data_IF_323329178862
#
_entry.id   IF_323329178862
#
_cell.length_a   1.000
_cell.length_b   1.000
_cell.length_c   1.000
_cell.angle_alpha   90.00
_cell.angle_beta   90.00
_cell.angle_gamma   90.00
#
_symmetry.space_group_name_H-M   'P 1'
#
loop_
_entity.id
_entity.type
_entity.pdbx_description
1 polymer ?
#
# COMPACT_ATOMS: atom_id res chain seq x y z
N UNK A 1 8.50 -1.83 -13.52
CA UNK A 1 7.57 -1.03 -13.27
C UNK A 1 8.09 0.10 -13.41
N UNK A 2 7.55 1.01 -14.14
CA UNK A 2 7.99 2.47 -14.28
C UNK A 2 7.29 3.43 -13.45
N UNK A 3 6.89 4.64 -13.24
CA UNK A 3 6.71 5.26 -12.39
C UNK A 3 4.63 5.55 -12.64
N UNK A 4 4.59 5.78 -13.86
CA UNK A 4 3.20 5.66 -14.72
C UNK A 4 2.81 4.37 -14.26
N UNK A 5 3.16 3.43 -14.39
CA UNK A 5 2.65 2.02 -14.21
C UNK A 5 2.52 1.55 -12.62
N UNK A 6 3.45 2.23 -11.93
CA UNK A 6 3.21 2.36 -10.35
C UNK A 6 1.61 3.07 -9.89
N UNK A 7 1.74 4.20 -10.64
CA UNK A 7 -0.06 5.56 -10.66
C UNK A 7 -0.98 4.74 -10.47
N UNK A 8 -0.78 3.88 -11.84
CA UNK A 8 -1.92 2.97 -12.53
C UNK A 8 -2.77 2.43 -11.87
N UNK A 9 -2.01 1.11 -11.35
CA UNK A 9 -1.76 0.44 -10.34
C UNK A 9 -2.36 0.82 -8.60
N UNK A 10 -1.68 1.68 -8.34
CA UNK A 10 -1.86 2.01 -6.99
C UNK A 10 -3.56 2.75 -7.31
N UNK A 11 -3.67 3.44 -7.81
CA UNK A 11 -5.42 3.83 -8.10
C UNK A 11 -6.09 3.16 -8.31
N UNK A 12 -5.73 1.58 -9.28
CA UNK A 12 -6.73 0.69 -9.18
C UNK A 12 -7.51 -0.04 -7.44
N UNK A 13 -6.22 0.10 -7.00
CA UNK A 13 -6.03 -0.66 -5.44
C UNK A 13 -7.04 0.46 -4.82
N UNK A 14 -6.87 2.06 -4.64
CA UNK A 14 -7.48 2.82 -3.70
C UNK A 14 -8.86 2.79 -4.72
N UNK A 15 -9.08 2.79 -5.39
CA UNK A 15 -10.65 2.26 -6.03
C UNK A 15 -11.22 1.21 -5.61
N UNK A 16 -10.52 0.18 -5.70
CA UNK A 16 -11.08 -1.35 -5.04
C UNK A 16 -11.30 -0.74 -3.34
N UNK A 17 -10.00 -0.66 -2.96
CA UNK A 17 -10.64 -0.19 -1.20
C UNK A 17 -11.82 0.65 -0.74
N UNK A 18 -11.86 1.25 -1.50
CA UNK A 18 -13.08 2.51 -1.76
C UNK A 18 -14.33 1.62 -2.10
N UNK A 19 -14.55 0.69 -2.91
CA UNK A 19 -15.57 -0.08 -3.36
C UNK A 19 -15.74 -1.07 -1.98
N UNK A 20 -14.39 -1.42 -1.60
CA UNK A 20 -15.29 -2.68 -0.20
C UNK A 20 -15.33 -1.56 1.25
N UNK A 21 -14.90 -0.83 0.81
CA UNK A 21 -15.24 -0.09 2.43
C UNK A 21 -16.68 0.74 2.36
N UNK A 22 -17.13 1.16 1.21
CA UNK A 22 -18.55 1.19 1.07
C UNK A 22 -19.69 -0.23 1.20
N UNK A 23 -18.85 -0.81 0.76
CA UNK A 23 -20.02 -2.19 1.03
C UNK A 23 -19.90 -1.79 2.69
N UNK A 24 -18.83 -2.15 3.11
CA UNK A 24 -19.09 -2.40 4.26
C UNK A 24 -20.04 -1.38 5.31
N UNK A 25 -20.65 -0.09 4.89
CA UNK A 25 -21.48 0.58 5.16
C UNK A 25 -22.58 0.08 5.29
N UNK A 26 -23.03 -1.52 4.97
CA UNK A 26 -24.28 -2.08 5.14
C UNK A 26 -24.20 -2.84 6.08
N UNK A 27 -23.16 -3.29 7.18
CA UNK A 27 -22.82 -4.46 7.76
C UNK A 27 -23.30 -3.41 9.48
N UNK A 28 -23.44 -4.24 10.43
CA UNK A 28 -23.69 -3.36 11.73
C UNK A 28 -22.49 -2.69 12.32
N UNK A 29 -22.59 -1.32 12.65
CA UNK A 29 -21.29 -0.89 13.48
C UNK A 29 -20.68 -1.59 14.12
N UNK A 30 -20.73 -2.57 14.86
CA UNK A 30 -19.48 -3.55 15.78
C UNK A 30 -19.11 -4.27 14.84
N UNK A 31 -19.29 -4.36 13.73
CA UNK A 31 -18.41 -5.71 12.80
C UNK A 31 -18.00 -4.84 11.71
N UNK A 32 -18.07 -3.16 11.78
CA UNK A 32 -17.66 -2.70 10.59
C UNK A 32 -16.05 -2.48 11.11
N UNK A 33 -16.12 -2.20 11.79
CA UNK A 33 -14.49 -1.58 12.60
C UNK A 33 -13.67 -2.76 12.13
N UNK A 34 -13.95 -4.02 12.36
CA UNK A 34 -12.81 -5.63 12.33
C UNK A 34 -12.51 -5.51 10.89
N UNK A 35 -13.95 -5.45 10.27
CA UNK A 35 -13.69 -5.62 9.05
C UNK A 35 -12.61 -4.62 8.29
N UNK A 36 -13.33 -3.15 8.75
CA UNK A 36 -12.50 -2.31 8.23
C UNK A 36 -10.56 -2.30 8.06
N UNK A 37 -10.60 -2.83 9.68
CA UNK A 37 -8.70 -3.00 9.85
C UNK A 37 -8.61 -4.21 8.88
N UNK A 38 -8.74 -5.28 8.69
CA UNK A 38 -9.09 -6.06 8.03
C UNK A 38 -8.56 -5.66 6.70
N UNK A 39 -9.56 -4.93 5.61
CA UNK A 39 -9.38 -4.32 4.53
C UNK A 39 -8.38 -4.04 4.36
N UNK A 40 -8.12 -2.94 5.57
CA UNK A 40 -7.02 -1.69 5.18
C UNK A 40 -5.61 -2.40 5.81
N UNK A 41 -5.28 -3.55 5.76
CA UNK A 41 -3.97 -3.91 6.58
C UNK A 41 -4.07 -4.68 5.31
N UNK A 42 -4.91 -5.48 4.75
CA UNK A 42 -4.49 -6.90 3.13
C UNK A 42 -4.40 -5.34 2.34
N UNK A 43 -5.10 -4.19 2.22
CA UNK A 43 -4.26 -3.03 0.98
C UNK A 43 -3.16 -2.92 1.48
N UNK A 44 -2.78 -2.29 2.62
CA UNK A 44 -1.47 -1.59 2.80
C UNK A 44 -0.44 -2.78 2.49
N UNK A 45 -0.37 -4.20 2.58
CA UNK A 45 0.52 -4.89 1.96
C UNK A 45 0.38 -4.76 0.40
N UNK A 46 -0.59 -4.88 0.17
CA UNK A 46 -1.04 -4.52 -1.59
C UNK A 46 0.23 -3.63 -2.11
N UNK A 47 -0.28 -2.78 -1.35
CA UNK A 47 0.67 -1.22 -1.99
C UNK A 47 2.26 -1.81 -1.37
N UNK A 48 2.56 -1.85 -0.41
CA UNK A 48 3.69 -2.49 -0.26
C UNK A 48 4.52 -3.13 -0.95
N UNK A 49 4.12 -4.39 -1.02
CA UNK A 49 4.29 -4.97 -2.78
C UNK A 49 4.52 -4.27 -3.39
N UNK A 50 3.89 -3.33 -4.25
CA UNK A 50 3.65 -2.62 -4.89
C UNK A 50 4.65 -1.68 -5.14
N UNK A 51 5.37 -1.02 -4.01
CA UNK A 51 6.19 -0.28 -3.77
C UNK A 51 7.69 -0.18 -3.95
N UNK A 52 7.39 -1.83 -3.56
CA UNK A 52 8.79 -2.75 -3.77
C UNK A 52 8.96 -2.97 -5.07
N UNK A 53 7.98 -3.08 -5.97
CA UNK A 53 8.64 -3.60 -7.38
C UNK A 53 8.94 -2.09 -8.25
N UNK A 54 8.34 -1.15 -7.66
CA UNK A 54 8.85 0.28 -8.47
C UNK A 54 10.47 0.67 -7.56
N UNK A 55 10.63 0.32 -6.31
CA UNK A 55 11.40 0.58 -5.82
C UNK A 55 12.68 -0.43 -6.62
N UNK A 56 12.40 -1.57 -6.52
CA UNK A 56 13.20 -2.41 -7.05
C UNK A 56 13.94 -2.15 -8.63
N UNK A 57 13.51 -0.79 -9.15
CA UNK A 57 13.94 -0.57 -10.75
C UNK A 57 14.90 0.71 -10.10
N UNK A 58 15.16 0.73 -9.14
CA UNK A 58 15.69 1.98 -8.65
C UNK A 58 16.49 1.45 -7.32
N UNK A 59 17.69 0.60 -8.01
CA UNK A 59 18.64 0.27 -7.19
C UNK A 59 19.94 0.94 -6.22
N UNK A 60 19.56 2.16 -6.69
CA UNK A 60 21.01 2.99 -6.40
C UNK A 60 19.80 3.99 -5.31
N UNK A 61 18.63 3.90 -5.05
CA UNK A 61 18.06 4.58 -4.27
C UNK A 61 17.39 3.69 -2.65
N UNK A 62 17.40 2.33 -3.37
CA UNK A 62 17.97 1.31 -2.25
C UNK A 62 18.90 1.78 -1.61
N UNK A 63 20.02 1.31 -2.09
CA UNK A 63 21.51 2.04 -1.39
C UNK A 63 21.50 3.17 -0.73
N UNK A 64 20.96 4.32 -1.21
CA UNK A 64 21.49 5.33 -0.67
C UNK A 64 20.25 4.95 0.78
N UNK A 65 19.13 4.89 0.73
CA UNK A 65 18.54 4.68 2.03
C UNK A 65 19.09 3.46 3.07
N UNK A 66 19.67 2.44 2.73
CA UNK A 66 20.40 1.89 3.98
C UNK A 66 21.27 2.73 4.31
N UNK A 67 22.18 3.32 3.32
CA UNK A 67 23.48 3.72 4.23
C UNK A 67 23.21 5.30 5.41
N UNK A 68 22.41 5.75 5.27
CA UNK A 68 21.94 6.97 6.03
C UNK A 68 21.73 6.64 7.39
N UNK A 69 20.96 5.18 6.86
CA UNK A 69 20.27 5.07 8.65
C UNK A 69 21.53 4.14 9.27
N UNK A 70 22.48 3.93 8.71
CA UNK A 70 23.43 3.19 9.47
C UNK A 70 24.30 4.36 10.40
N UNK A 71 24.58 4.63 9.84
CA UNK A 71 25.12 5.77 10.45
C UNK A 71 24.82 6.08 11.92
N UNK A 72 25.38 6.46 12.49
CA UNK A 72 24.58 7.08 13.94
C UNK A 72 25.58 6.84 14.30
N UNK A 73 26.40 7.22 14.70
CA UNK A 73 27.68 7.69 14.94
C UNK A 73 27.67 8.15 15.46
#
# INVERSE_FOLDING_TARGET
MNGYEYLVARNRLMQRLSEELARLAQLPVAERDGETRRIEAKFDVQLAELYAKVAGEFPGERKRKARPIVDPR
#
